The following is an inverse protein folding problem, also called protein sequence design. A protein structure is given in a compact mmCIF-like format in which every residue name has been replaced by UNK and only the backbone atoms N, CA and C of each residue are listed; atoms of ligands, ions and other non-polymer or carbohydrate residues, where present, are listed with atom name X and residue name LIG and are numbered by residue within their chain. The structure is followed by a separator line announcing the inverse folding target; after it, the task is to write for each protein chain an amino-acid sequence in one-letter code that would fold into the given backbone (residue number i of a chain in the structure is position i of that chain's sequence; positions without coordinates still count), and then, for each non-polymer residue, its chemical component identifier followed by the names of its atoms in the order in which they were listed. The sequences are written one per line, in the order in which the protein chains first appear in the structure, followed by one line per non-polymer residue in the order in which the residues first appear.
data_IF_512489043843
#
_entry.id   IF_512489043843
#
_cell.length_a   1.000
_cell.length_b   1.000
_cell.length_c   1.000
_cell.angle_alpha   90.00
_cell.angle_beta   90.00
_cell.angle_gamma   90.00
#
_symmetry.space_group_name_H-M   'P 1'
#
loop_
_entity.id
_entity.type
_entity.pdbx_description
1 polymer ?
#
# COMPACT_ATOMS: atom_id res chain seq x y z
N UNK A 1 67.22 -11.61 -16.00
CA UNK A 1 66.74 -11.03 -14.96
C UNK A 1 65.64 -11.17 -15.13
N UNK A 2 64.78 -11.02 -13.70
CA UNK A 2 63.24 -10.82 -13.66
C UNK A 2 63.01 -9.29 -13.18
N UNK A 3 61.94 -8.85 -13.87
CA UNK A 3 61.12 -7.62 -13.63
C UNK A 3 60.68 -7.26 -12.35
N UNK A 4 60.37 -8.26 -11.40
CA UNK A 4 60.24 -8.20 -9.87
C UNK A 4 60.58 -7.27 -8.93
N UNK A 5 62.21 -6.89 -9.18
CA UNK A 5 63.26 -6.38 -8.45
C UNK A 5 63.73 -4.95 -8.60
N UNK A 6 62.83 -4.53 -9.94
CA UNK A 6 62.90 -2.97 -10.30
C UNK A 6 61.84 -2.05 -9.65
N UNK A 7 60.41 -2.88 -9.45
CA UNK A 7 59.29 -1.51 -8.62
C UNK A 7 59.92 -1.58 -7.25
N UNK A 8 60.14 -2.76 -6.03
CA UNK A 8 60.71 -2.22 -5.14
C UNK A 8 61.75 -1.44 -4.36
N UNK A 9 62.54 -1.19 -5.44
CA UNK A 9 63.71 0.08 -4.98
C UNK A 9 63.39 1.47 -5.66
N UNK A 10 62.50 1.48 -6.44
CA UNK A 10 61.53 2.82 -7.26
C UNK A 10 60.56 3.15 -6.25
N UNK A 11 60.06 2.44 -5.15
CA UNK A 11 58.89 2.93 -4.49
C UNK A 11 59.01 2.86 -2.45
N UNK A 12 60.45 2.34 -2.38
CA UNK A 12 61.47 2.64 -1.25
C UNK A 12 60.66 3.78 -0.24
N UNK A 13 59.76 3.53 0.74
CA UNK A 13 59.20 4.26 1.89
C UNK A 13 57.58 5.37 1.50
N UNK A 14 57.18 4.76 0.77
CA UNK A 14 56.39 5.86 -0.15
C UNK A 14 55.03 5.38 -0.36
N UNK A 15 54.78 3.94 0.10
CA UNK A 15 53.46 3.37 0.29
C UNK A 15 52.75 3.76 1.58
N UNK A 16 52.53 5.07 1.59
CA UNK A 16 51.01 5.66 2.40
C UNK A 16 50.21 4.40 2.16
N UNK A 17 50.32 3.51 3.68
CA UNK A 17 49.44 2.83 3.94
C UNK A 17 48.06 3.26 3.66
N UNK A 18 47.56 2.38 3.16
CA UNK A 18 45.81 2.96 2.86
C UNK A 18 45.25 3.54 3.80
N UNK A 19 45.60 4.78 3.93
CA UNK A 19 44.96 5.53 5.15
C UNK A 19 43.30 5.08 4.95
N UNK A 20 42.40 4.57 5.54
CA UNK A 20 41.24 4.13 5.48
C UNK A 20 40.36 5.56 6.11
N UNK A 21 40.03 6.14 5.55
CA UNK A 21 39.54 7.34 5.72
C UNK A 21 38.86 7.07 6.89
N UNK A 22 38.75 7.55 8.29
CA UNK A 22 38.30 6.99 9.32
C UNK A 22 36.91 8.15 9.02
N UNK A 23 35.88 7.30 8.48
CA UNK A 23 34.51 7.70 8.31
C UNK A 23 34.54 8.46 9.42
N UNK A 24 34.67 9.68 10.17
CA UNK A 24 33.13 10.36 10.87
C UNK A 24 31.72 9.72 10.83
N UNK A 25 31.63 8.48 11.85
CA UNK A 25 30.31 8.12 11.74
C UNK A 25 29.22 9.28 12.12
N UNK A 26 28.79 9.87 10.85
CA UNK A 26 27.85 11.44 11.05
C UNK A 26 28.08 11.99 10.17
N UNK A 27 27.54 11.87 8.82
CA UNK A 27 26.62 13.20 8.14
C UNK A 27 26.41 13.21 7.00
N UNK A 28 26.78 12.32 6.23
CA UNK A 28 26.49 12.16 4.67
C UNK A 28 25.39 10.69 4.77
N UNK A 29 24.65 10.71 3.93
CA UNK A 29 24.42 9.75 3.84
C UNK A 29 24.30 9.54 2.07
N UNK A 30 24.65 8.02 1.44
CA UNK A 30 25.27 7.79 0.30
C UNK A 30 24.79 7.37 -0.73
N UNK A 31 23.53 6.66 -0.17
CA UNK A 31 21.75 6.33 -1.10
C UNK A 31 21.08 5.53 -0.24
N UNK A 32 20.41 4.94 -0.76
CA UNK A 32 19.22 4.16 -0.09
C UNK A 32 19.88 2.99 0.64
N UNK A 33 20.42 2.62 -0.17
CA UNK A 33 21.60 1.11 0.54
C UNK A 33 22.14 1.54 1.78
N UNK A 34 22.91 2.43 1.77
CA UNK A 34 23.61 3.02 2.66
C UNK A 34 22.46 3.14 4.30
N UNK A 35 21.35 3.77 3.85
CA UNK A 35 20.66 4.35 4.57
C UNK A 35 20.10 2.85 5.29
N UNK A 36 19.85 1.68 4.39
CA UNK A 36 18.91 0.35 4.77
C UNK A 36 19.80 -0.06 5.39
N UNK A 37 21.45 -0.07 5.57
CA UNK A 37 22.55 -0.69 6.33
C UNK A 37 22.46 -0.69 7.67
N UNK A 38 22.13 1.12 7.81
CA UNK A 38 22.27 1.90 9.10
C UNK A 38 20.35 2.10 10.27
N UNK A 39 19.82 0.92 9.74
CA UNK A 39 18.52 0.60 9.82
C UNK A 39 18.45 -1.05 10.65
N UNK A 40 17.93 -0.94 11.74
CA UNK A 40 17.53 -2.45 12.38
C UNK A 40 16.81 -3.69 11.12
N UNK A 41 16.68 -4.50 11.68
CA UNK A 41 16.11 -5.65 10.61
C UNK A 41 14.10 -5.26 11.05
N UNK A 42 13.65 -4.78 12.03
CA UNK A 42 12.74 -4.29 11.26
C UNK A 42 12.44 -2.71 11.66
N UNK A 43 12.38 -2.26 10.67
CA UNK A 43 12.47 -0.67 10.60
C UNK A 43 11.38 -0.15 11.26
N UNK A 44 11.49 0.66 11.82
CA UNK A 44 10.39 1.40 12.51
C UNK A 44 10.76 2.57 11.64
N UNK A 45 8.98 3.42 11.76
CA UNK A 45 8.78 5.07 11.09
C UNK A 45 9.85 6.07 11.63
N UNK A 46 9.77 6.16 13.30
CA UNK A 46 10.83 6.99 13.87
C UNK A 46 12.21 6.55 13.34
N UNK A 47 12.50 5.59 13.39
CA UNK A 47 14.25 4.99 12.99
C UNK A 47 14.38 5.66 11.74
N UNK A 48 13.14 5.48 10.42
CA UNK A 48 13.79 5.50 9.14
C UNK A 48 13.99 7.42 9.61
N UNK A 49 12.55 8.10 10.10
CA UNK A 49 12.44 9.31 10.05
C UNK A 49 13.77 10.03 10.19
N UNK A 50 14.34 9.55 11.79
CA UNK A 50 15.92 10.01 12.30
C UNK A 50 17.09 10.34 11.41
N UNK A 51 17.34 9.15 10.66
CA UNK A 51 18.15 9.15 9.40
C UNK A 51 17.86 9.50 7.80
N UNK A 52 16.94 9.58 7.88
CA UNK A 52 16.51 10.44 6.53
C UNK A 52 16.74 11.56 6.14
N UNK A 53 17.58 12.60 4.81
CA UNK A 53 16.87 13.83 5.19
C UNK A 53 16.06 14.44 5.36
N UNK A 54 16.51 15.75 5.68
CA UNK A 54 15.59 16.74 6.27
C UNK A 54 14.61 17.50 5.16
N UNK A 55 15.38 17.86 3.99
CA UNK A 55 15.08 18.11 2.81
C UNK A 55 13.79 17.19 2.14
N UNK A 56 12.96 17.65 1.69
CA UNK A 56 12.02 16.85 0.59
C UNK A 56 12.59 16.35 -0.66
N UNK A 57 12.88 17.48 -1.00
CA UNK A 57 13.96 16.83 -2.79
C UNK A 57 14.22 16.04 -2.42
N UNK A 58 15.82 15.48 -1.25
CA UNK A 58 16.56 14.61 -1.17
C UNK A 58 16.02 13.03 -0.61
N UNK A 59 15.06 13.56 0.11
CA UNK A 59 14.13 12.66 -0.27
C UNK A 59 13.65 11.94 -1.34
N UNK A 60 13.01 12.75 -2.41
CA UNK A 60 12.28 12.03 -3.42
C UNK A 60 13.47 11.25 -4.06
N UNK A 61 14.82 12.40 -4.39
CA UNK A 61 15.76 11.33 -4.72
C UNK A 61 16.33 10.26 -4.39
N UNK A 62 16.16 9.70 -3.16
CA UNK A 62 16.74 8.11 -2.76
C UNK A 62 15.11 7.53 -2.96
N UNK A 63 14.03 7.86 -2.90
CA UNK A 63 12.96 7.03 -3.57
C UNK A 63 12.69 6.86 -4.73
N UNK A 64 12.91 7.70 -5.74
CA UNK A 64 13.56 7.79 -7.19
C UNK A 64 14.73 6.94 -7.89
N UNK A 65 15.91 7.03 -6.66
CA UNK A 65 16.98 5.94 -7.51
C UNK A 65 17.04 4.80 -6.62
N UNK A 66 16.41 4.17 -5.38
CA UNK A 66 16.23 3.18 -4.86
C UNK A 66 15.74 1.91 -5.71
N UNK A 67 16.28 0.64 -5.15
CA UNK A 67 15.88 -0.34 -6.20
C UNK A 67 15.54 -1.51 -5.02
N UNK A 68 14.76 -1.52 -4.07
CA UNK A 68 14.61 -2.36 -2.79
C UNK A 68 14.29 -3.51 -3.10
N UNK A 69 15.07 -4.53 -2.45
CA UNK A 69 15.01 -5.86 -2.50
C UNK A 69 14.55 -6.61 -1.30
N UNK A 70 13.35 -7.42 -1.11
CA UNK A 70 12.61 -8.01 -0.27
C UNK A 70 12.06 -7.21 0.57
N UNK A 71 11.32 -7.67 1.52
CA UNK A 71 10.72 -6.92 2.26
C UNK A 71 11.30 -5.72 3.53
N UNK A 72 12.78 -5.84 3.82
CA UNK A 72 12.25 -5.06 4.86
C UNK A 72 12.67 -3.78 4.16
N UNK A 73 13.80 -3.80 2.86
CA UNK A 73 14.01 -2.41 2.19
C UNK A 73 12.66 -1.32 1.62
N UNK A 74 11.75 -3.00 1.21
CA UNK A 74 10.44 -2.27 0.62
C UNK A 74 9.44 -1.20 1.84
N UNK A 75 9.63 -1.83 3.08
CA UNK A 75 9.15 -1.33 3.90
C UNK A 75 10.13 -0.05 4.33
N UNK A 76 11.23 0.33 4.33
CA UNK A 76 11.81 1.36 3.99
C UNK A 76 11.38 1.98 2.76
N UNK A 77 11.55 1.97 2.17
CA UNK A 77 10.96 2.80 0.88
C UNK A 77 9.53 2.81 0.96
N UNK A 78 8.56 2.16 1.42
CA UNK A 78 7.52 2.81 2.08
C UNK A 78 7.33 4.18 2.58
N UNK A 79 7.65 4.17 3.88
CA UNK A 79 7.86 5.34 4.75
C UNK A 79 8.72 6.31 4.09
N UNK A 80 9.73 6.39 3.28
CA UNK A 80 10.32 7.33 2.42
C UNK A 80 9.23 8.02 1.96
N UNK A 81 8.36 6.92 0.53
CA UNK A 81 7.33 7.83 0.21
C UNK A 81 6.28 8.54 0.95
N UNK A 82 6.03 8.15 2.04
CA UNK A 82 4.93 8.37 2.96
C UNK A 82 5.71 10.22 3.30
N UNK A 83 6.87 9.77 4.03
CA UNK A 83 8.21 11.30 4.84
C UNK A 83 8.29 11.74 3.50
N UNK A 84 8.15 11.78 2.03
CA UNK A 84 8.17 12.48 0.95
C UNK A 84 7.28 13.14 0.46
N UNK A 85 5.90 12.21 0.63
CA UNK A 85 4.48 13.39 0.29
C UNK A 85 4.22 14.06 1.72
N UNK A 86 4.51 13.84 2.80
CA UNK A 86 4.02 14.53 3.79
C UNK A 86 5.03 16.16 3.47
N UNK A 87 5.87 16.42 2.91
CA UNK A 87 7.23 17.45 2.71
C UNK A 87 6.89 18.18 2.01
N UNK A 88 6.57 17.78 0.96
CA UNK A 88 6.23 18.08 -0.56
C UNK A 88 4.72 18.75 -0.68
N UNK A 89 4.90 20.08 -1.23
CA UNK A 89 3.72 20.93 -1.49
C UNK A 89 2.86 20.71 -2.73
N UNK A 90 3.50 19.82 -3.44
CA UNK A 90 3.01 18.99 -4.68
C UNK A 90 2.54 17.17 -4.87
N UNK A 91 2.00 16.76 -5.40
CA UNK A 91 1.79 15.44 -5.10
C UNK A 91 3.06 14.64 -5.46
N UNK A 92 3.33 13.70 -4.88
CA UNK A 92 4.45 13.06 -5.19
C UNK A 92 3.70 11.51 -6.29
N UNK A 93 4.88 11.88 -7.71
CA UNK A 93 4.18 10.76 -8.65
C UNK A 93 5.85 9.55 -8.82
N UNK A 94 5.21 8.55 -8.37
CA UNK A 94 6.15 7.53 -8.27
C UNK A 94 5.33 6.13 -9.15
N UNK A 95 6.39 5.46 -9.71
CA UNK A 95 5.72 4.07 -10.24
C UNK A 95 5.21 3.13 -8.64
N UNK A 96 4.30 2.50 -8.88
CA UNK A 96 3.88 1.82 -7.57
C UNK A 96 5.00 0.57 -7.54
N UNK A 97 5.06 0.37 -6.05
CA UNK A 97 6.16 -0.37 -5.56
C UNK A 97 4.94 -0.43 -4.18
N UNK A 98 5.76 -2.07 -3.88
CA UNK A 98 4.77 -2.66 -2.54
C UNK A 98 5.45 -1.75 -1.15
N UNK A 99 4.59 -1.38 -0.12
CA UNK A 99 4.17 -0.78 0.70
C UNK A 99 4.09 0.79 0.63
N UNK A 100 4.20 1.78 -1.02
CA UNK A 100 3.77 3.09 -1.06
C UNK A 100 3.28 3.40 -0.50
N UNK A 101 3.51 4.68 0.13
CA UNK A 101 2.42 5.21 1.38
C UNK A 101 2.43 4.80 2.66
N UNK A 102 3.19 3.65 3.46
CA UNK A 102 3.75 2.87 4.24
C UNK A 102 3.08 4.13 5.55
N UNK A 103 2.52 4.57 6.90
CA UNK A 103 2.10 4.74 7.23
C UNK A 103 1.42 6.44 7.36
N UNK A 104 1.22 6.85 6.19
CA UNK A 104 1.56 8.55 5.51
C UNK A 104 0.49 8.93 6.31
N UNK A 105 0.45 10.01 6.83
CA UNK A 105 -0.15 11.06 7.63
C UNK A 105 -0.69 12.20 6.93
N UNK A 106 -0.20 12.89 5.65
CA UNK A 106 -0.99 13.98 4.70
C UNK A 106 -0.38 14.07 3.67
N UNK A 107 -0.47 14.84 3.15
CA UNK A 107 0.39 14.64 1.72
C UNK A 107 -0.54 14.22 0.64
N UNK A 108 -0.36 13.86 -0.34
CA UNK A 108 -0.81 12.99 -1.97
C UNK A 108 0.11 12.21 -2.39
N UNK A 109 -0.06 11.11 -2.80
CA UNK A 109 0.97 10.44 -3.68
C UNK A 109 0.29 9.74 -5.06
N UNK A 110 0.75 9.77 -6.15
CA UNK A 110 0.33 9.86 -6.97
C UNK A 110 1.10 8.47 -7.72
N UNK A 111 0.62 6.73 -7.70
CA UNK A 111 0.89 5.98 -8.14
C UNK A 111 0.64 5.64 -9.50
N UNK A 112 2.22 5.60 -10.72
CA UNK A 112 1.41 6.40 -11.94
C UNK A 112 2.45 5.02 -12.76
N UNK A 113 2.07 3.66 -13.39
CA UNK A 113 3.02 2.62 -13.87
C UNK A 113 3.74 3.71 -15.31
N UNK A 114 3.33 4.45 -15.31
CA UNK A 114 4.16 5.62 -16.57
C UNK A 114 5.27 6.43 -16.28
N UNK A 115 5.12 6.21 -14.82
CA UNK A 115 6.45 6.87 -13.79
C UNK A 115 7.74 6.46 -14.17
N UNK A 116 8.52 7.33 -14.44
CA UNK A 116 10.08 6.62 -14.68
C UNK A 116 10.94 5.94 -13.02
N UNK A 117 10.80 4.21 -13.48
CA UNK A 117 11.07 3.79 -12.83
C UNK A 117 12.87 4.05 -12.45
N UNK A 118 13.73 4.70 -13.12
CA UNK A 118 14.92 5.71 -12.85
C UNK A 118 15.13 6.90 -13.74
N UNK A 119 15.64 8.04 -13.16
CA UNK A 119 15.15 9.61 -13.03
C UNK A 119 15.49 9.72 -14.66
N UNK A 120 15.30 11.01 -15.20
CA UNK A 120 14.94 11.64 -16.39
C UNK A 120 15.42 11.33 -17.70
N UNK A 121 14.89 9.99 -18.47
CA UNK A 121 15.08 9.99 -19.83
C UNK A 121 13.54 10.71 -20.53
N UNK A 122 14.49 11.70 -21.69
CA UNK A 122 14.06 12.14 -22.84
C UNK A 122 12.93 11.51 -23.20
N UNK A 123 11.32 12.03 -23.80
CA UNK A 123 10.42 11.38 -24.69
C UNK A 123 11.22 11.16 -25.82
N UNK A 124 10.64 9.98 -26.54
CA UNK A 124 10.61 9.74 -27.93
C UNK A 124 9.09 8.88 -28.44
N UNK A 125 8.27 8.92 -28.83
CA UNK A 125 7.27 8.84 -28.96
C UNK A 125 6.97 7.37 -29.61
N UNK A 126 5.90 6.48 -29.47
CA UNK A 126 5.88 5.21 -29.76
C UNK A 126 3.79 4.79 -29.46
N UNK A 127 2.97 5.13 -30.56
CA UNK A 127 1.48 4.29 -29.93
C UNK A 127 1.78 2.91 -30.06
N UNK A 128 0.88 2.09 -29.26
CA UNK A 128 0.60 1.22 -29.40
C UNK A 128 1.38 -0.32 -28.12
N UNK A 129 1.58 -0.18 -27.19
CA UNK A 129 1.85 -1.15 -26.63
C UNK A 129 1.08 -1.85 -25.39
N UNK A 130 0.37 -2.74 -25.43
CA UNK A 130 -0.20 -3.47 -24.38
C UNK A 130 0.93 -3.91 -23.15
N UNK A 131 1.16 -3.04 -22.65
CA UNK A 131 2.34 -3.67 -21.76
C UNK A 131 1.61 -4.58 -20.81
N UNK A 132 2.79 -5.21 -20.37
CA UNK A 132 2.29 -6.38 -19.63
C UNK A 132 2.23 -5.89 -18.20
N UNK A 133 1.12 -6.54 -17.82
CA UNK A 133 0.55 -6.24 -16.23
C UNK A 133 1.46 -6.44 -15.04
N UNK A 134 2.77 -5.43 -15.25
CA UNK A 134 3.70 -5.57 -14.45
C UNK A 134 2.76 -6.07 -12.72
N UNK A 135 3.77 -6.91 -12.08
CA UNK A 135 3.48 -7.57 -11.11
C UNK A 135 2.43 -6.31 -10.21
N UNK A 136 1.42 -6.68 -9.56
CA UNK A 136 0.66 -5.73 -8.44
C UNK A 136 1.07 -4.99 -7.68
N UNK A 137 1.55 -4.49 -7.35
CA UNK A 137 1.98 -3.82 -5.65
C UNK A 137 0.99 -4.04 -4.56
N UNK A 138 1.87 -4.05 -3.50
CA UNK A 138 0.95 -4.90 -2.44
C UNK A 138 1.07 -3.83 -1.27
N UNK A 139 0.34 -3.84 -0.02
CA UNK A 139 0.29 -3.15 0.99
C UNK A 139 0.34 -1.52 0.65
N UNK A 140 -0.11 -1.19 -0.28
CA UNK A 140 -0.30 0.20 -0.66
C UNK A 140 -0.84 1.11 0.62
N UNK A 141 -0.98 2.32 0.84
CA UNK A 141 -1.25 2.86 2.04
C UNK A 141 -1.37 2.04 3.31
N UNK A 142 -0.52 0.97 3.78
CA UNK A 142 -0.81 0.53 4.84
C UNK A 142 -0.83 1.24 6.06
N UNK A 143 -1.34 1.22 7.25
CA UNK A 143 -1.12 1.89 8.45
C UNK A 143 -1.39 3.52 8.12
N UNK A 144 -1.96 4.55 6.99
CA UNK A 144 -2.25 5.56 7.01
C UNK A 144 -3.27 6.23 7.95
N UNK A 145 -2.78 7.35 8.37
CA UNK A 145 -3.79 8.07 9.41
C UNK A 145 -4.34 9.34 8.31
N UNK A 146 -3.58 10.02 7.00
CA UNK A 146 -4.13 10.75 6.39
C UNK A 146 -3.65 11.28 5.12
N UNK A 147 -4.40 12.43 4.30
CA UNK A 147 -3.40 11.92 3.28
C UNK A 147 -4.32 11.61 1.93
N UNK A 148 -3.84 11.66 0.98
CA UNK A 148 -4.27 11.06 -0.56
C UNK A 148 -3.59 9.92 -1.29
N UNK A 149 -4.08 8.79 -1.69
CA UNK A 149 -3.23 7.99 -2.35
C UNK A 149 -4.06 7.83 -3.53
N UNK A 150 -3.41 8.38 -4.94
CA UNK A 150 -4.36 8.08 -6.54
C UNK A 150 -3.34 6.99 -6.84
N UNK A 151 -3.83 5.67 -7.45
CA UNK A 151 -3.82 4.37 -7.71
C UNK A 151 -3.84 4.69 -8.88
N UNK A 152 -3.08 5.14 -9.99
CA UNK A 152 -3.70 5.02 -11.70
C UNK A 152 -3.78 3.40 -12.26
N UNK A 153 -3.92 2.16 -11.55
CA UNK A 153 -4.00 1.11 -12.09
C UNK A 153 -4.30 0.23 -11.10
N UNK A 154 -4.51 -1.10 -11.05
CA UNK A 154 -5.00 -1.83 -9.70
C UNK A 154 -3.41 -1.93 -8.52
N UNK A 155 -4.25 -2.21 -7.65
CA UNK A 155 -3.71 -2.54 -6.48
C UNK A 155 -3.18 -3.82 -6.18
N UNK A 156 -2.82 -4.62 -6.17
CA UNK A 156 -2.29 -5.93 -5.48
C UNK A 156 -2.90 -6.13 -3.93
N UNK A 157 -2.30 -6.94 -3.00
CA UNK A 157 -3.02 -7.41 -2.01
C UNK A 157 -2.87 -5.90 -0.87
N UNK A 158 -3.76 -6.40 0.49
CA UNK A 158 -3.62 -5.55 1.69
C UNK A 158 -3.74 -3.96 1.57
N UNK A 159 -4.35 -3.66 0.17
CA UNK A 159 -4.37 -2.33 0.05
C UNK A 159 -4.82 -1.60 1.59
N UNK A 160 -4.52 -0.50 1.64
CA UNK A 160 -4.67 0.62 2.96
C UNK A 160 -4.84 -0.38 4.46
N UNK A 161 -4.40 -1.66 4.10
CA UNK A 161 -4.83 -2.11 5.52
C UNK A 161 -4.37 -1.31 6.98
N UNK A 162 -4.90 -1.61 7.98
CA UNK A 162 -4.85 -1.11 9.01
C UNK A 162 -5.13 0.79 9.13
N UNK A 163 -5.63 1.21 8.13
CA UNK A 163 -5.95 1.89 7.66
C UNK A 163 -6.74 3.45 8.42
N UNK A 164 -6.09 4.55 9.30
CA UNK A 164 -7.03 5.13 10.38
C UNK A 164 -7.97 6.51 9.77
N UNK A 165 -7.27 6.85 8.30
CA UNK A 165 -7.48 8.79 7.52
C UNK A 165 -7.43 8.37 6.86
N UNK A 166 -7.33 9.33 5.93
CA UNK A 166 -6.84 9.40 5.04
C UNK A 166 -8.31 9.12 3.61
N UNK A 167 -7.26 9.01 2.51
CA UNK A 167 -8.32 8.43 1.25
C UNK A 167 -7.59 7.86 -0.28
N UNK A 168 -8.24 6.31 -0.29
CA UNK A 168 -7.51 5.65 -1.06
C UNK A 168 -8.54 5.68 -2.45
N UNK A 169 -7.67 5.67 -3.88
CA UNK A 169 -8.70 5.31 -4.86
C UNK A 169 -7.91 4.74 -5.95
N UNK A 170 -7.94 3.51 -6.47
CA UNK A 170 -7.54 2.46 -7.37
C UNK A 170 -8.74 2.15 -8.27
N UNK A 171 -8.22 1.59 -9.30
CA UNK A 171 -8.78 0.78 -10.56
C UNK A 171 -9.44 -0.75 -10.17
N UNK A 172 -8.73 -1.47 -9.10
CA UNK A 172 -9.14 -2.38 -8.97
C UNK A 172 -8.15 -2.93 -7.31
N UNK A 173 -8.55 -4.04 -6.53
CA UNK A 173 -7.72 -4.68 -5.61
C UNK A 173 -7.48 -5.94 -5.74
N UNK A 174 -5.87 -6.18 -5.06
CA UNK A 174 -6.51 -7.87 -4.61
C UNK A 174 -7.67 -8.16 -3.26
N UNK A 175 -6.64 -8.93 -2.28
CA UNK A 175 -7.31 -9.76 -1.33
C UNK A 175 -6.80 -8.84 0.44
N UNK A 176 -7.45 -8.65 0.51
CA UNK A 176 -7.68 -8.43 2.31
C UNK A 176 -7.41 -7.01 1.72
N UNK A 177 -8.14 -6.31 0.77
CA UNK A 177 -7.88 -4.58 0.99
C UNK A 177 -8.96 -3.70 2.00
N UNK A 178 -8.12 -2.93 3.01
CA UNK A 178 -8.54 -2.39 4.10
C UNK A 178 -9.35 -3.21 5.12
N UNK A 179 -8.43 -4.48 5.30
CA UNK A 179 -8.14 -5.16 6.26
C UNK A 179 -7.94 -4.27 7.98
N UNK A 180 -8.84 -4.38 8.89
CA UNK A 180 -8.56 -3.59 10.00
C UNK A 180 -8.67 -2.42 10.10
N UNK A 181 -9.14 -1.58 8.66
CA UNK A 181 -9.50 0.03 8.87
C UNK A 181 -10.47 0.40 10.01
N UNK A 182 -9.96 1.45 10.91
CA UNK A 182 -11.06 2.03 11.71
C UNK A 182 -11.23 3.13 11.12
N UNK A 183 -10.65 3.90 10.34
CA UNK A 183 -10.93 5.23 9.71
C UNK A 183 -11.02 5.87 8.58
N UNK A 184 -10.71 6.81 7.75
CA UNK A 184 -10.91 6.74 6.59
C UNK A 184 -12.10 6.97 5.39
N UNK A 185 -10.90 6.70 4.12
CA UNK A 185 -12.08 5.93 3.05
C UNK A 185 -11.45 5.56 1.99
N UNK A 186 -12.17 4.66 1.23
CA UNK A 186 -11.68 3.57 0.21
C UNK A 186 -12.39 3.82 -1.01
N UNK A 187 -12.16 4.29 -2.00
CA UNK A 187 -12.58 3.79 -3.63
C UNK A 187 -12.23 3.07 -4.47
N UNK A 188 -12.48 1.68 -4.94
CA UNK A 188 -12.30 0.83 -6.08
C UNK A 188 -12.87 0.92 -7.34
N UNK A 189 -12.69 1.28 -8.18
CA UNK A 189 -13.40 1.96 -9.69
C UNK A 189 -13.83 0.94 -9.92
N UNK A 190 -13.65 -0.37 -9.75
CA UNK A 190 -13.80 -2.06 -10.86
C UNK A 190 -13.98 -2.63 -9.62
N UNK A 191 -12.93 -4.24 -9.75
CA UNK A 191 -13.43 -4.90 -8.59
C UNK A 191 -12.57 -5.54 -7.82
N UNK A 192 -13.01 -5.37 -6.53
CA UNK A 192 -11.82 -6.07 -5.02
C UNK A 192 -11.99 -7.48 -4.71
N UNK A 193 -10.87 -7.85 -4.74
CA UNK A 193 -10.88 -9.32 -4.21
C UNK A 193 -11.43 -9.86 -2.83
N UNK A 194 -11.21 -10.81 -2.22
CA UNK A 194 -11.83 -11.85 -1.28
C UNK A 194 -11.16 -10.83 -0.13
N UNK A 195 -12.14 -10.78 1.06
CA UNK A 195 -11.87 -10.24 2.21
C UNK A 195 -11.88 -9.07 2.73
N UNK A 196 -12.32 -8.30 1.69
CA UNK A 196 -12.63 -7.09 1.69
C UNK A 196 -13.08 -6.48 3.11
N UNK A 197 -12.16 -5.43 3.66
CA UNK A 197 -12.68 -5.10 4.76
C UNK A 197 -12.95 -5.84 6.20
N UNK A 198 -12.15 -6.92 5.84
CA UNK A 198 -12.42 -7.60 7.11
C UNK A 198 -11.74 -7.03 8.47
N UNK A 199 -12.65 -7.48 9.72
CA UNK A 199 -11.90 -6.86 11.25
C UNK A 199 -12.28 -5.30 10.82
N UNK A 200 -12.77 -4.32 9.78
CA UNK A 200 -13.34 -2.91 9.65
C UNK A 200 -13.92 -2.65 11.05
N UNK A 201 -13.79 -1.80 10.99
CA UNK A 201 -14.16 -1.18 12.91
C UNK A 201 -13.78 0.60 12.64
N UNK A 202 -14.06 1.01 11.36
CA UNK A 202 -14.81 2.41 10.91
C UNK A 202 -14.58 2.77 9.09
N UNK A 203 -14.37 3.79 9.08
CA UNK A 203 -14.54 4.18 7.70
C UNK A 203 -15.20 3.95 6.71
N UNK A 204 -14.46 4.09 5.55
CA UNK A 204 -16.16 3.99 3.93
C UNK A 204 -15.47 3.08 3.28
N UNK A 205 -16.12 1.84 2.20
CA UNK A 205 -15.29 1.83 1.68
C UNK A 205 -16.20 2.01 0.38
N UNK A 206 -16.10 1.88 -0.77
CA UNK A 206 -17.08 1.83 -1.94
C UNK A 206 -16.13 1.17 -3.18
N UNK A 207 -16.88 0.08 -3.36
CA UNK A 207 -16.62 -0.59 -4.78
C UNK A 207 -17.27 -0.70 -5.38
N UNK A 208 -17.09 0.08 -7.07
CA UNK A 208 -18.14 0.23 -8.06
C UNK A 208 -18.36 -1.19 -8.77
N UNK A 209 -17.63 -2.07 -8.71
CA UNK A 209 -17.67 -3.48 -9.46
C UNK A 209 -18.14 -4.70 -8.05
N UNK A 210 -17.79 -5.58 -8.81
CA UNK A 210 -17.80 -6.81 -7.57
C UNK A 210 -16.91 -6.71 -6.72
N UNK A 211 -17.11 -7.70 -5.34
CA UNK A 211 -16.42 -8.27 -4.53
C UNK A 211 -16.01 -9.69 -4.13
N UNK A 212 -14.76 -10.29 -4.22
CA UNK A 212 -15.16 -11.80 -3.59
C UNK A 212 -15.61 -11.90 -2.54
N UNK A 213 -15.06 -13.34 -2.05
CA UNK A 213 -15.49 -14.07 -0.60
C UNK A 213 -15.23 -13.33 0.66
N UNK A 214 -16.36 -13.05 1.55
CA UNK A 214 -15.69 -13.05 2.66
C UNK A 214 -15.53 -11.43 2.88
N UNK A 215 -16.30 -10.14 1.86
CA UNK A 215 -16.39 -8.99 1.83
C UNK A 215 -17.24 -8.95 3.69
N UNK A 216 -16.58 -7.54 4.78
CA UNK A 216 -16.60 -7.34 5.67
C UNK A 216 -17.12 -8.29 6.71
N UNK A 217 -15.75 -9.30 6.84
CA UNK A 217 -15.97 -10.60 7.55
C UNK A 217 -15.29 -10.16 8.86
N UNK A 218 -15.80 -10.19 9.79
CA UNK A 218 -15.68 -9.65 11.42
C UNK A 218 -15.70 -7.95 11.51
N UNK A 219 -16.77 -7.39 10.47
CA UNK A 219 -16.51 -6.32 10.72
C UNK A 219 -17.60 -5.84 11.82
N UNK A 220 -16.69 -4.69 12.66
CA UNK A 220 -17.48 -4.25 13.79
C UNK A 220 -18.56 -3.23 13.21
N UNK A 221 -17.97 -2.01 12.69
CA UNK A 221 -18.41 -0.86 12.39
C UNK A 221 -18.36 -0.14 10.75
N UNK A 222 -18.60 0.81 10.71
CA UNK A 222 -17.96 1.55 9.48
C UNK A 222 -19.16 0.93 8.04
N UNK A 223 -18.69 1.21 6.80
CA UNK A 223 -19.65 1.29 5.75
C UNK A 223 -19.14 1.11 4.50
N UNK A 224 -19.62 0.09 3.89
CA UNK A 224 -18.81 -1.02 2.85
C UNK A 224 -20.26 -1.30 1.65
N UNK A 225 -19.77 -0.41 0.95
CA UNK A 225 -20.73 -0.25 -0.70
C UNK A 225 -20.23 -0.99 -1.62
N UNK A 226 -20.88 -1.56 -2.34
CA UNK A 226 -20.78 -2.32 -3.98
C UNK A 226 -21.41 -2.11 -4.48
N UNK A 227 -21.56 -1.44 -5.77
CA UNK A 227 -21.83 -1.34 -6.99
C UNK A 227 -22.64 -2.72 -7.57
N UNK A 228 -22.27 -3.95 -7.36
CA UNK A 228 -22.90 -4.83 -8.64
C UNK A 228 -22.74 -6.35 -7.28
N UNK A 229 -22.17 -7.58 -7.72
CA UNK A 229 -22.31 -8.95 -7.13
C UNK A 229 -21.03 -8.54 -5.53
N UNK A 230 -21.82 -9.39 -4.48
CA UNK A 230 -20.74 -10.10 -3.91
C UNK A 230 -20.55 -11.54 -3.77
N UNK A 231 -19.76 -12.13 -4.03
CA UNK A 231 -19.71 -13.48 -3.75
C UNK A 231 -20.06 -14.22 -2.48
N UNK A 232 -19.73 -15.18 -1.72
CA UNK A 232 -20.47 -16.01 -0.94
C UNK A 232 -19.99 -15.14 0.96
N UNK A 233 -20.74 -15.66 1.80
CA UNK A 233 -19.88 -14.99 2.95
C UNK A 233 -19.73 -13.50 3.40
N UNK A 234 -20.51 -12.76 2.69
CA UNK A 234 -20.61 -11.59 2.56
C UNK A 234 -20.85 -11.29 4.17
N UNK A 235 -20.28 -10.61 5.20
CA UNK A 235 -20.97 -10.49 6.27
C UNK A 235 -20.57 -11.15 7.33
N UNK A 236 -19.78 -12.45 7.24
CA UNK A 236 -19.83 -13.48 7.73
C UNK A 236 -18.96 -13.08 9.55
N UNK A 237 -19.68 -13.04 10.79
CA UNK A 237 -19.78 -13.19 11.91
C UNK A 237 -19.38 -11.51 11.66
N UNK A 238 -20.23 -10.34 10.95
CA UNK A 238 -20.67 -9.31 11.66
C UNK A 238 -21.21 -9.03 12.60
N UNK A 239 -20.31 -7.89 13.34
CA UNK A 239 -20.93 -7.43 14.72
C UNK A 239 -21.68 -5.92 14.62
N UNK A 240 -21.40 -5.31 13.63
CA UNK A 240 -22.05 -3.61 13.93
C UNK A 240 -21.38 -3.51 12.47
N UNK A 241 -21.88 -2.01 11.85
CA UNK A 241 -21.87 -1.25 10.77
C UNK A 241 -22.80 -1.95 9.85
N UNK A 242 -22.37 -1.10 8.28
CA UNK A 242 -23.27 -1.33 7.47
C UNK A 242 -22.49 -1.47 5.90
N UNK A 243 -23.49 -2.81 5.53
CA UNK A 243 -23.00 -3.63 3.83
C UNK A 243 -23.93 -3.05 3.51
N UNK A 244 -24.31 -2.21 1.88
CA UNK A 244 -25.09 -2.50 0.45
C UNK A 244 -24.68 -3.24 -0.41
N UNK A 245 -25.44 -3.86 -1.32
CA UNK A 245 -24.68 -4.29 -2.17
C UNK A 245 -25.63 -3.86 -3.32
N UNK A 246 -25.64 -3.82 -4.64
CA UNK A 246 -26.23 -3.12 -5.64
C UNK A 246 -26.56 -4.12 -6.33
N UNK A 247 -26.61 -5.12 -6.38
CA UNK A 247 -27.33 -6.55 -6.95
C UNK A 247 -27.24 -7.74 -6.30
N UNK A 248 -26.75 -8.66 -6.47
CA UNK A 248 -26.75 -9.90 -5.49
C UNK A 248 -25.94 -10.32 -4.65
N UNK A 249 -25.60 -10.69 -3.13
CA UNK A 249 -24.82 -11.16 -2.44
C UNK A 249 -25.45 -12.71 -2.75
N UNK A 250 -24.08 -13.62 -2.39
CA UNK A 250 -23.99 -15.28 -2.49
C UNK A 250 -24.71 -15.88 -1.67
N UNK A 251 -24.26 -17.13 -1.48
CA UNK A 251 -25.13 -18.29 -0.62
C UNK A 251 -24.22 -17.15 1.04
N UNK A 252 -24.94 -17.77 2.38
CA UNK A 252 -24.13 -17.45 3.47
C UNK A 252 -24.37 -15.99 3.61
N UNK A 253 -24.53 -14.86 3.69
CA UNK A 253 -24.77 -13.89 3.24
C UNK A 253 -25.68 -13.58 5.16
N UNK A 254 -24.47 -12.73 5.89
CA UNK A 254 -24.72 -12.51 7.42
C UNK A 254 -24.55 -14.12 8.35
N UNK A 255 -23.73 -15.11 7.69
CA UNK A 255 -23.39 -16.01 8.66
C UNK A 255 -22.87 -15.73 9.93
N UNK A 256 -23.53 -15.95 10.58
CA UNK A 256 -22.93 -16.03 12.29
C UNK A 256 -23.17 -14.56 12.35
N UNK A 257 -23.80 -13.45 11.86
CA UNK A 257 -23.76 -11.99 12.14
C UNK A 257 -25.04 -11.80 13.48
N UNK A 258 -23.86 -11.08 14.50
CA UNK A 258 -24.26 -10.67 15.34
C UNK A 258 -25.09 -9.19 15.66
N UNK A 259 -24.78 -8.50 14.55
CA UNK A 259 -24.99 -6.83 14.50
C UNK A 259 -24.96 -6.32 13.73
N UNK A 260 -25.15 -5.51 13.03
CA UNK A 260 -25.44 -4.51 11.93
C UNK A 260 -26.80 -4.61 10.95
N UNK A 261 -26.02 -3.52 9.51
CA UNK A 261 -27.30 -4.42 8.45
C UNK A 261 -26.54 -4.23 6.93
N UNK A 262 -27.04 -5.54 6.69
CA UNK A 262 -26.68 -6.34 5.17
C UNK A 262 -27.90 -5.35 4.09
N UNK A 263 -27.93 -4.82 3.46
CA UNK A 263 -28.54 -4.84 2.39
C UNK A 263 -28.34 -4.99 0.99
N UNK A 264 -29.03 -6.14 0.08
CA UNK A 264 -29.26 -6.78 -1.11
C UNK A 264 -30.20 -6.21 -2.39
N UNK A 265 -29.95 -6.40 -3.27
CA UNK A 265 -31.88 -6.48 -4.29
C UNK A 265 -31.64 -7.95 -4.34
N UNK A 266 -30.64 -9.08 -3.98
CA UNK A 266 -31.00 -10.49 -3.69
C UNK A 266 -30.10 -11.37 -2.98
N UNK A 267 -30.24 -12.54 -2.89
CA UNK A 267 -29.48 -12.60 -1.86
C UNK A 267 -29.42 -14.93 -2.29
N UNK A 268 -27.70 -15.25 -1.76
CA UNK A 268 -28.41 -16.68 -2.30
C UNK A 268 -29.11 -17.31 -1.15
N UNK A 269 -28.67 -18.98 -1.01
CA UNK A 269 -29.53 -19.70 -0.37
C UNK A 269 -28.14 -19.75 1.09
N UNK A 270 -29.12 -20.07 2.25
CA UNK A 270 -28.65 -19.78 3.72
C UNK A 270 -27.88 -18.70 4.43
N UNK A 271 -28.80 -17.22 3.62
CA UNK A 271 -28.85 -16.05 3.41
C UNK A 271 -29.09 -15.78 5.11
N UNK A 272 -28.74 -15.41 6.18
CA UNK A 272 -29.18 -15.18 7.56
C UNK A 272 -28.99 -16.32 8.37
N UNK A 273 -28.59 -17.40 7.75
CA UNK A 273 -28.25 -18.83 8.59
C UNK A 273 -27.29 -18.29 9.41
N UNK A 274 -27.65 -18.80 11.01
CA UNK A 274 -27.17 -18.96 11.90
C UNK A 274 -26.78 -17.57 12.69
N UNK A 275 -27.86 -16.49 12.18
CA UNK A 275 -27.34 -14.77 12.57
C UNK A 275 -28.10 -14.93 14.03
N UNK A 276 -27.45 -14.80 14.87
CA UNK A 276 -27.82 -14.16 16.12
C UNK A 276 -28.53 -12.94 16.58
N UNK A 277 -27.90 -11.88 15.46
CA UNK A 277 -28.23 -10.23 15.50
C UNK A 277 -28.41 -9.26 14.50
N UNK A 278 -29.07 -8.28 14.36
CA UNK A 278 -28.94 -7.48 13.57
C UNK A 278 -30.13 -7.67 12.13
N UNK A 279 -29.95 -7.06 10.99
CA UNK A 279 -30.62 -6.80 10.21
C UNK A 279 -29.97 -7.39 8.35
N UNK A 280 -30.98 -7.94 7.98
CA UNK A 280 -30.67 -8.40 6.54
C UNK A 280 -32.02 -7.81 5.81
N UNK A 281 -32.21 -7.45 5.03
CA UNK A 281 -32.85 -6.27 4.08
C UNK A 281 -33.24 -6.98 2.47
N UNK A 282 -33.97 -7.11 2.29
CA UNK A 282 -33.86 -6.59 0.23
C UNK A 282 -34.28 -5.16 0.51
N UNK A 283 -33.41 -4.58 -0.83
CA UNK A 283 -33.84 -3.21 -1.13
C UNK A 283 -35.13 -3.15 -1.77
N UNK A 284 -35.60 -4.00 -1.87
CA UNK A 284 -37.72 -3.82 -2.49
C UNK A 284 -38.24 -3.19 -1.23
N UNK A 285 -37.73 -3.37 -0.34
CA UNK A 285 -38.16 -3.39 0.86
C UNK A 285 -38.15 -2.25 2.03
N UNK A 286 -37.37 -1.03 1.53
CA UNK A 286 -37.01 0.23 2.04
C UNK A 286 -37.65 1.30 1.51
#
# INVERSE_FOLDING_TARGET
MKLSGFMDQAYGGKVRGKKRLEEKRGEFLLGFEDLAQRLKERPKRAEVEALAPKDANSIVDLVLSSSPKGRREETIYGILTGLAAERLAEPLVIPPRNYAGLEMKRGTIVLDGAAPATGPKRVSGGAGQTRPQGAKAHHLGEKMSGGRLIIRGGAGDYLGQEMRGGGIVCSSSGDYAFRNMTGGWGVVKGNAGNYLGVGNSGGRIVVKGRVGARAGWLMRSGRIRVGEDASEYLGLMMGGGSISIGRRAGPRAGWRMKGGLIEAAGYGPEAGDEKVGGRILRREDL
#
